data_IF_548835075443
#
_entry.id   IF_548835075443
#
_cell.length_a   1.000
_cell.length_b   1.000
_cell.length_c   1.000
_cell.angle_alpha   90.00
_cell.angle_beta   90.00
_cell.angle_gamma   90.00
#
_symmetry.space_group_name_H-M   'P 1'
#
loop_
_entity.id
_entity.type
_entity.pdbx_description
1 polymer ?
#
# COMPACT_ATOMS: atom_id res chain seq x y z
N UNK A 1 8.43 -6.09 -22.07
CA UNK A 1 6.96 -7.14 -22.45
C UNK A 1 5.78 -5.98 -21.63
N UNK A 2 4.89 -5.75 -22.08
CA UNK A 2 3.71 -5.32 -21.57
C UNK A 2 3.55 -6.14 -20.67
N UNK A 3 3.10 -5.49 -19.20
CA UNK A 3 2.47 -6.06 -17.84
C UNK A 3 1.27 -6.69 -18.26
N UNK A 4 -0.05 -6.40 -18.73
CA UNK A 4 -1.35 -7.05 -18.92
C UNK A 4 -1.19 -7.26 -20.58
N UNK A 5 -1.82 -8.99 -20.32
CA UNK A 5 -2.22 -9.02 -21.85
C UNK A 5 -3.93 -8.56 -22.26
N UNK A 6 -3.57 -7.66 -23.30
CA UNK A 6 -5.04 -6.95 -22.87
C UNK A 6 -4.91 -5.98 -24.44
N UNK A 7 -6.53 -5.91 -25.14
CA UNK A 7 -6.51 -5.03 -26.61
C UNK A 7 -6.96 -3.96 -26.00
N UNK A 8 -7.44 -3.42 -24.59
CA UNK A 8 -7.60 -2.47 -24.01
C UNK A 8 -6.26 -1.14 -24.28
N UNK A 9 -6.35 0.21 -24.30
CA UNK A 9 -5.29 0.69 -24.84
C UNK A 9 -5.16 1.42 -23.56
N UNK A 10 -4.43 0.47 -22.88
CA UNK A 10 -3.56 0.78 -21.60
C UNK A 10 -2.67 1.74 -22.29
N UNK A 11 -2.19 3.07 -20.84
CA UNK A 11 -1.43 3.69 -21.15
C UNK A 11 0.16 3.19 -20.93
N UNK A 12 1.27 3.43 -22.32
CA UNK A 12 2.37 2.76 -21.22
C UNK A 12 3.49 3.44 -19.98
N UNK A 13 2.95 4.03 -19.48
CA UNK A 13 3.61 4.70 -18.36
C UNK A 13 2.66 3.85 -17.17
N UNK A 14 1.32 3.48 -17.28
CA UNK A 14 0.97 2.60 -15.87
C UNK A 14 0.97 1.50 -16.05
N UNK A 15 1.04 0.83 -17.20
CA UNK A 15 1.36 -0.83 -17.00
C UNK A 15 3.60 -0.88 -16.40
N UNK A 16 3.99 -0.29 -17.18
CA UNK A 16 5.78 0.18 -16.49
C UNK A 16 5.49 0.94 -15.03
N UNK A 17 4.59 1.21 -14.35
CA UNK A 17 4.86 1.47 -12.98
C UNK A 17 4.30 0.47 -12.35
N UNK A 18 3.01 -0.38 -12.62
CA UNK A 18 3.05 -1.20 -12.43
C UNK A 18 3.93 -2.56 -12.32
N UNK A 19 4.70 -2.44 -12.90
CA UNK A 19 6.28 -3.82 -13.88
C UNK A 19 6.85 -3.03 -11.98
N UNK A 20 7.27 -2.00 -12.32
CA UNK A 20 7.95 -1.55 -11.01
C UNK A 20 7.80 -2.40 -10.28
N UNK A 21 6.30 -1.75 -9.73
CA UNK A 21 5.67 -1.82 -8.05
C UNK A 21 5.66 -3.29 -8.24
N UNK A 22 5.15 -4.54 -8.81
CA UNK A 22 5.89 -5.60 -8.62
C UNK A 22 7.39 -5.96 -8.46
N UNK A 23 8.20 -5.51 -8.85
CA UNK A 23 9.53 -5.73 -8.95
C UNK A 23 9.94 -4.86 -7.56
N UNK A 24 9.28 -4.04 -7.02
CA UNK A 24 9.73 -3.36 -5.60
C UNK A 24 9.43 -4.68 -4.79
N UNK A 25 7.63 -4.68 -5.05
CA UNK A 25 7.66 -6.03 -3.61
C UNK A 25 8.44 -7.35 -4.11
N UNK A 26 8.74 -7.49 -5.08
CA UNK A 26 9.48 -8.45 -4.80
C UNK A 26 11.53 -8.98 -4.33
N UNK A 27 11.78 -7.41 -4.21
CA UNK A 27 12.71 -6.69 -3.42
C UNK A 27 12.72 -6.97 -1.95
N UNK A 28 13.66 -7.09 -1.36
CA UNK A 28 13.91 -6.42 0.17
C UNK A 28 14.01 -5.60 0.24
N UNK A 29 13.28 -4.99 1.34
CA UNK A 29 12.73 -3.51 1.57
C UNK A 29 13.33 -3.18 2.97
N UNK A 30 13.38 -2.45 3.83
CA UNK A 30 13.43 -1.27 4.70
C UNK A 30 13.47 -2.41 5.90
N UNK A 31 12.51 -3.12 6.12
CA UNK A 31 12.47 -4.13 7.38
C UNK A 31 11.73 -5.32 6.75
N UNK A 32 11.80 -5.51 5.89
CA UNK A 32 10.62 -7.20 5.21
C UNK A 32 11.64 -7.54 4.27
N UNK A 33 11.60 -8.70 4.14
CA UNK A 33 12.63 -9.40 2.75
C UNK A 33 11.45 -9.72 1.49
N UNK A 34 12.24 -9.61 0.36
CA UNK A 34 11.27 -9.93 -0.65
C UNK A 34 10.20 -10.79 -0.80
N UNK A 35 10.41 -12.39 0.16
CA UNK A 35 9.94 -12.91 0.52
C UNK A 35 8.30 -13.05 1.07
N UNK A 36 8.65 -11.91 2.48
CA UNK A 36 7.72 -11.52 3.46
C UNK A 36 6.83 -10.49 2.66
N UNK A 37 7.54 -9.38 1.83
CA UNK A 37 6.66 -8.29 0.73
C UNK A 37 6.02 -9.25 0.11
N UNK A 38 6.32 -9.86 -0.33
CA UNK A 38 5.57 -10.75 -1.63
C UNK A 38 4.36 -11.38 -0.63
N UNK A 39 4.34 -12.51 0.59
CA UNK A 39 3.49 -12.80 1.47
C UNK A 39 2.82 -11.66 1.89
N UNK A 40 3.09 -10.45 1.91
CA UNK A 40 1.74 -9.29 2.35
C UNK A 40 1.18 -9.21 1.28
N UNK A 41 1.41 -8.86 -0.17
CA UNK A 41 0.53 -8.99 -1.29
C UNK A 41 -0.45 -10.31 -1.44
N UNK A 42 0.09 -11.35 -1.22
CA UNK A 42 -1.00 -12.67 -1.21
C UNK A 42 -1.82 -12.13 -0.58
N UNK A 43 -1.22 -12.01 1.54
CA UNK A 43 -2.50 -11.71 2.03
C UNK A 43 -3.34 -10.63 1.72
N UNK A 44 -2.80 -9.47 1.14
CA UNK A 44 -3.68 -8.32 0.24
C UNK A 44 -5.16 -9.29 -0.45
N UNK A 45 -4.37 -9.81 -1.39
CA UNK A 45 -5.56 -11.21 -2.34
C UNK A 45 -6.29 -11.70 -1.96
N UNK A 46 -5.70 -12.80 -0.49
CA UNK A 46 -6.66 -13.32 -0.12
C UNK A 46 -7.71 -12.91 0.55
N UNK A 47 -7.48 -11.48 1.62
CA UNK A 47 -8.31 -10.89 2.35
C UNK A 47 -9.14 -10.47 1.59
N UNK A 48 -9.27 -9.87 0.28
CA UNK A 48 -9.61 -9.72 -0.99
C UNK A 48 -10.91 -10.53 -1.36
N UNK A 49 -10.49 -11.69 -2.01
CA UNK A 49 -11.13 -12.58 -2.15
C UNK A 49 -11.96 -13.78 -1.09
N UNK A 50 -11.38 -13.41 -0.07
CA UNK A 50 -12.13 -14.21 1.16
C UNK A 50 -13.53 -13.68 1.45
N UNK A 51 -14.41 -14.49 2.54
CA UNK A 51 -15.27 -13.61 2.79
C UNK A 51 -15.34 -12.67 3.85
N UNK A 52 -15.90 -11.51 3.51
CA UNK A 52 -15.68 -10.13 4.65
C UNK A 52 -15.86 -10.91 6.17
N UNK A 53 -14.33 -10.73 6.98
CA UNK A 53 -14.43 -10.84 8.26
C UNK A 53 -14.91 -9.27 9.12
N UNK A 54 -15.47 -9.05 9.95
CA UNK A 54 -15.67 -7.92 10.76
C UNK A 54 -14.38 -7.31 10.99
N UNK A 55 -14.10 -6.08 11.56
CA UNK A 55 -13.30 -5.11 11.99
C UNK A 55 -12.54 -5.79 12.99
N UNK A 56 -13.52 -6.45 13.82
CA UNK A 56 -13.07 -6.93 15.55
C UNK A 56 -12.22 -8.08 15.37
N UNK A 57 -12.32 -8.63 14.08
CA UNK A 57 -12.19 -9.87 13.88
C UNK A 57 -10.61 -10.18 13.42
N UNK A 58 -9.89 -10.96 14.15
CA UNK A 58 -8.13 -11.00 13.66
C UNK A 58 -8.42 -12.28 12.49
N UNK A 59 -7.84 -12.31 11.34
CA UNK A 59 -7.77 -13.86 10.38
C UNK A 59 -7.08 -14.80 11.60
N UNK A 60 -6.04 -14.34 12.44
CA UNK A 60 -4.84 -14.82 12.92
C UNK A 60 -5.60 -15.80 14.51
N UNK A 61 -6.98 -15.50 14.90
CA UNK A 61 -7.75 -15.90 15.74
C UNK A 61 -8.84 -16.82 14.99
N UNK A 62 -8.64 -17.27 13.75
CA UNK A 62 -9.74 -18.07 12.83
C UNK A 62 -8.58 -19.58 12.73
N UNK A 63 -9.20 -20.65 13.26
CA UNK A 63 -8.51 -21.82 13.11
C UNK A 63 -8.38 -22.21 11.65
N UNK A 64 -6.94 -22.39 11.67
CA UNK A 64 -6.76 -22.86 10.54
C UNK A 64 -6.28 -21.94 9.29
N UNK A 65 -7.01 -20.68 9.39
CA UNK A 65 -7.04 -19.70 8.70
C UNK A 65 -5.41 -18.77 7.66
N UNK A 66 -4.60 -19.01 9.17
CA UNK A 66 -2.91 -18.62 9.07
C UNK A 66 -2.24 -19.85 9.49
N UNK A 67 -1.65 -20.03 8.66
CA UNK A 67 -0.57 -21.28 8.96
C UNK A 67 0.55 -21.12 10.00
N UNK A 68 0.82 -21.73 10.41
CA UNK A 68 1.91 -22.01 11.89
C UNK A 68 2.93 -21.81 11.34
N UNK A 69 3.57 -21.94 10.03
CA UNK A 69 4.80 -21.73 9.13
C UNK A 69 4.74 -20.38 8.41
N UNK A 70 3.55 -19.78 8.71
CA UNK A 70 3.41 -18.56 7.96
C UNK A 70 4.31 -17.66 7.80
N UNK A 71 5.01 -17.00 6.47
CA UNK A 71 6.22 -16.42 6.59
C UNK A 71 5.94 -14.89 7.05
N UNK A 72 5.05 -14.34 7.46
CA UNK A 72 4.72 -12.68 8.37
C UNK A 72 4.45 -13.53 9.52
N UNK A 73 4.79 -12.46 10.74
CA UNK A 73 4.05 -12.31 12.34
C UNK A 73 2.72 -12.76 11.76
N UNK A 74 1.88 -13.16 12.82
CA UNK A 74 0.32 -13.21 13.22
C UNK A 74 0.14 -11.59 13.22
N UNK A 75 0.60 -10.89 13.67
CA UNK A 75 -0.09 -9.26 13.81
C UNK A 75 0.35 -8.37 12.72
N UNK A 76 1.23 -9.00 12.31
CA UNK A 76 1.25 -8.12 10.56
C UNK A 76 -0.09 -8.77 9.40
N UNK A 77 -0.60 -10.11 9.35
CA UNK A 77 -1.39 -10.88 9.14
C UNK A 77 -2.78 -9.93 9.21
N UNK A 78 -2.72 -9.84 10.52
CA UNK A 78 -4.05 -9.33 11.31
C UNK A 78 -4.53 -7.91 10.35
N UNK A 79 -3.07 -7.10 10.91
CA UNK A 79 -2.75 -5.81 9.96
C UNK A 79 -3.03 -5.32 8.47
N UNK A 80 -2.15 -6.78 8.04
CA UNK A 80 -2.82 -6.55 6.34
C UNK A 80 -4.43 -6.83 5.90
N UNK A 81 -5.08 -7.22 6.56
CA UNK A 81 -6.03 -7.61 6.29
C UNK A 81 -7.33 -6.58 6.92
N UNK A 82 -6.92 -6.17 7.98
CA UNK A 82 -7.41 -5.02 8.52
C UNK A 82 -7.23 -3.48 7.48
N UNK A 83 -6.05 -3.57 7.58
CA UNK A 83 -5.30 -1.98 6.66
C UNK A 83 -6.25 -2.41 5.12
N UNK A 84 -6.48 -3.61 4.22
CA UNK A 84 -7.08 -4.13 2.80
C UNK A 84 -8.29 -3.78 2.81
N UNK A 85 -9.12 -4.05 4.20
CA UNK A 85 -10.82 -4.12 4.13
C UNK A 85 -11.62 -3.26 5.32
N UNK A 86 -11.02 -3.02 5.92
CA UNK A 86 -11.73 -1.72 7.21
C UNK A 86 -10.71 -0.48 7.52
N UNK A 87 -9.90 -0.11 6.12
CA UNK A 87 -8.97 1.28 7.06
C UNK A 87 -10.03 2.37 7.75
N UNK A 88 -10.94 2.77 7.38
CA UNK A 88 -12.04 3.57 8.46
C UNK A 88 -12.17 3.22 9.70
N UNK A 89 -11.48 2.04 10.22
CA UNK A 89 -11.77 1.65 11.60
C UNK A 89 -10.94 1.61 11.80
N UNK A 90 -9.17 2.33 11.91
CA UNK A 90 -8.19 2.17 12.54
C UNK A 90 -8.13 3.24 13.58
N UNK A 91 -7.81 3.06 14.51
CA UNK A 91 -7.34 3.60 15.87
C UNK A 91 -6.42 3.66 16.24
N UNK A 92 -5.60 4.71 16.99
CA UNK A 92 -4.47 4.55 18.11
C UNK A 92 -4.45 3.90 18.92
N UNK A 93 -5.20 3.31 19.70
CA UNK A 93 -5.24 2.39 20.41
C UNK A 93 -5.04 0.87 20.04
N UNK A 94 -5.64 0.64 18.91
CA UNK A 94 -5.33 -0.24 17.48
C UNK A 94 -4.56 -0.53 17.05
N UNK A 95 -3.51 0.42 16.85
CA UNK A 95 -2.26 0.49 16.52
C UNK A 95 -1.06 -0.01 17.49
N UNK A 96 -1.73 0.54 18.34
CA UNK A 96 -0.30 0.37 19.60
C UNK A 96 -0.50 -1.38 19.80
N UNK A 97 -1.89 -2.07 19.62
CA UNK A 97 -2.21 -3.47 19.72
C UNK A 97 -1.16 -4.03 18.71
N UNK A 98 -1.07 -3.81 17.36
CA UNK A 98 -0.40 -4.45 16.85
C UNK A 98 1.05 -3.86 17.12
N UNK A 99 1.69 -2.75 17.89
CA UNK A 99 2.94 -2.56 18.51
C UNK A 99 3.35 -3.65 19.81
N UNK A 100 2.04 -4.14 20.38
CA UNK A 100 2.64 -4.91 21.56
C UNK A 100 2.58 -6.32 21.45
N UNK A 101 2.30 -6.71 19.96
CA UNK A 101 2.83 -8.15 19.58
C UNK A 101 3.36 -8.15 19.18
N UNK A 102 4.70 -7.04 18.89
CA UNK A 102 6.23 -7.14 18.17
C UNK A 102 6.71 -6.51 17.08
N UNK A 103 5.66 -5.93 16.68
CA UNK A 103 5.66 -5.20 15.41
C UNK A 103 6.42 -4.22 15.48
N UNK A 104 7.70 -3.96 14.89
CA UNK A 104 8.15 -2.61 14.64
C UNK A 104 7.56 -1.24 13.86
N UNK A 105 7.57 -0.02 14.67
CA UNK A 105 6.77 1.22 14.03
C UNK A 105 7.31 1.18 12.99
N UNK A 106 8.40 1.38 11.67
CA UNK A 106 9.36 1.43 11.13
C UNK A 106 8.44 0.28 10.01
N UNK A 107 8.68 -0.91 10.47
CA UNK A 107 7.88 -2.04 9.76
C UNK A 107 6.36 -2.29 9.76
N UNK A 108 5.88 -1.39 10.23
CA UNK A 108 4.45 -1.14 10.09
C UNK A 108 4.22 -0.05 9.07
N UNK A 109 4.70 1.17 9.04
CA UNK A 109 4.72 2.14 7.73
C UNK A 109 5.19 0.95 6.71
N UNK A 110 5.77 0.75 6.49
CA UNK A 110 6.40 0.11 5.27
C UNK A 110 5.56 -1.26 4.78
N UNK A 111 5.11 -2.16 5.81
CA UNK A 111 3.56 -2.69 5.63
C UNK A 111 2.69 -1.87 4.83
N UNK A 112 2.16 -0.64 5.54
CA UNK A 112 1.46 -0.31 5.07
C UNK A 112 1.31 0.37 3.64
N UNK A 113 2.71 0.91 3.28
CA UNK A 113 2.96 0.83 2.06
C UNK A 113 2.69 -0.11 1.00
N UNK A 114 3.12 -1.31 1.13
CA UNK A 114 3.19 -2.68 0.57
C UNK A 114 1.76 -2.80 0.41
N UNK A 115 0.61 -2.86 1.42
CA UNK A 115 -0.70 -2.68 1.03
C UNK A 115 -1.34 -2.03 0.44
N UNK A 116 -0.93 -0.33 0.31
CA UNK A 116 -0.96 0.49 -0.48
C UNK A 116 -1.29 0.16 -2.11
N UNK A 117 -0.09 0.28 -1.88
CA UNK A 117 0.35 -0.14 -3.40
C UNK A 117 0.15 -1.51 -4.08
N UNK A 118 -0.04 -2.51 -3.57
CA UNK A 118 -1.27 -4.16 -3.68
C UNK A 118 -2.47 -3.42 -4.23
N UNK A 119 -3.10 -3.01 -3.01
CA UNK A 119 -4.19 -2.37 -3.68
C UNK A 119 -4.60 -1.60 -4.83
N UNK A 120 -3.70 -0.57 -4.96
CA UNK A 120 -3.70 0.10 -6.06
C UNK A 120 -3.32 -0.62 -7.31
N UNK A 121 -2.22 -1.63 -7.40
CA UNK A 121 -2.15 -2.20 -8.88
C UNK A 121 -3.36 -3.35 -8.97
N UNK A 122 -4.09 -4.44 -8.00
CA UNK A 122 -4.81 -5.39 -8.56
C UNK A 122 -6.28 -4.44 -8.62
N UNK A 123 -6.94 -3.62 -7.74
CA UNK A 123 -8.06 -2.90 -8.33
C UNK A 123 -7.96 -2.40 -9.20
N UNK A 124 -6.79 -2.14 -10.16
CA UNK A 124 -6.76 -1.35 -11.38
C UNK A 124 -7.39 -2.73 -12.70
N UNK A 125 -6.36 -3.92 -12.34
CA UNK A 125 -6.58 -5.24 -13.09
C UNK A 125 -7.97 -5.37 -12.62
N UNK A 126 -8.58 -5.56 -12.05
CA UNK A 126 -10.35 -5.75 -11.38
C UNK A 126 -11.04 -5.08 -12.05
N UNK A 127 -11.03 -3.85 -11.83
CA UNK A 127 -11.79 -2.44 -12.36
C UNK A 127 -11.68 -2.85 -14.11
N UNK A 128 -10.66 -3.25 -14.61
CA UNK A 128 -10.71 -3.57 -15.91
C UNK A 128 -11.13 -4.64 -16.00
N UNK A 129 -11.55 -5.71 -15.49
CA UNK A 129 -11.92 -7.44 -15.85
C UNK A 129 -10.35 -8.17 -16.28
N UNK A 130 -9.04 -7.39 -15.71
CA UNK A 130 -7.91 -8.24 -16.11
C UNK A 130 -7.51 -8.92 -15.23
N UNK A 131 -7.02 -9.89 -15.65
CA UNK A 131 -5.54 -11.05 -14.91
C UNK A 131 -4.67 -10.03 -13.87
N UNK A 132 -4.77 -10.17 -12.55
CA UNK A 132 -3.89 -9.91 -11.34
C UNK A 132 -2.60 -10.24 -12.21
N UNK A 133 -1.68 -9.39 -11.84
CA UNK A 133 -0.07 -9.61 -12.43
C UNK A 133 -0.07 -10.99 -11.82
N UNK A 134 0.88 -11.71 -12.09
CA UNK A 134 1.25 -12.99 -10.92
C UNK A 134 2.41 -12.86 -10.19
N UNK A 135 2.25 -13.11 -9.37
CA UNK A 135 3.44 -12.63 -8.12
C UNK A 135 4.80 -13.27 -8.62
N UNK A 136 6.17 -12.58 -8.70
CA UNK A 136 7.25 -12.93 -9.12
C UNK A 136 7.68 -13.42 -8.38
N UNK A 137 8.82 -14.39 -8.26
CA UNK A 137 10.22 -15.09 -7.52
C UNK A 137 10.48 -13.76 -6.49
N UNK A 138 10.49 -14.36 -5.31
CA UNK A 138 11.21 -13.37 -4.00
C UNK A 138 12.77 -12.87 -4.46
N UNK A 139 13.43 -11.86 -4.38
CA UNK A 139 14.83 -11.51 -4.73
C UNK A 139 15.38 -12.00 -3.13
N UNK A 140 16.47 -12.46 -3.05
CA UNK A 140 16.69 -12.70 -2.02
C UNK A 140 18.11 -11.31 -1.70
N UNK A 141 18.43 -10.95 0.09
CA UNK A 141 18.82 -10.10 0.26
C UNK A 141 18.15 -9.69 1.83
N UNK A 142 18.92 -9.01 2.58
CA UNK A 142 18.48 -8.66 3.93
C UNK A 142 17.94 -6.98 3.85
N UNK A 143 16.58 -7.08 5.05
CA UNK A 143 16.30 -5.71 5.12
C UNK A 143 16.90 -4.56 5.37
N UNK A 144 17.45 -3.48 4.93
CA UNK A 144 18.06 -2.52 5.01
C UNK A 144 18.33 -1.88 6.67
N UNK A 145 17.15 -2.02 7.15
CA UNK A 145 17.02 -1.27 8.51
C UNK A 145 17.35 -0.17 9.05
N UNK A 146 17.43 0.93 7.72
CA UNK A 146 17.73 2.27 7.73
C UNK A 146 16.68 3.14 8.61
N UNK A 147 17.26 3.62 9.42
CA UNK A 147 16.32 4.74 10.42
C UNK A 147 16.90 5.87 10.02
N UNK A 148 15.99 6.86 9.45
CA UNK A 148 16.49 7.96 9.53
C UNK A 148 16.38 9.46 10.40
N UNK A 149 17.18 9.87 10.60
CA UNK A 149 17.26 10.34 11.67
C UNK A 149 16.34 11.91 12.38
N UNK A 150 16.00 12.17 11.50
CA UNK A 150 14.59 13.30 11.53
C UNK A 150 13.30 12.55 11.95
N UNK A 151 13.05 11.17 12.12
CA UNK A 151 12.02 10.47 12.61
C UNK A 151 11.46 10.46 13.76
N UNK A 152 10.15 10.93 13.93
CA UNK A 152 9.17 11.29 15.28
C UNK A 152 8.33 10.62 15.19
N UNK A 153 7.61 10.68 15.96
CA UNK A 153 6.16 10.74 16.67
C UNK A 153 6.08 12.43 16.41
N UNK A 154 4.82 12.71 15.64
CA UNK A 154 4.69 14.31 15.76
C UNK A 154 3.39 14.17 15.92
N UNK A 155 2.43 14.35 14.37
CA UNK A 155 1.10 14.70 14.40
C UNK A 155 0.41 13.26 13.95
N UNK A 156 0.70 12.15 13.87
CA UNK A 156 0.88 11.25 13.22
C UNK A 156 1.21 9.95 14.69
N UNK A 157 0.23 8.87 14.81
CA UNK A 157 0.53 7.92 15.22
C UNK A 157 1.90 6.84 15.09
N UNK A 158 2.16 6.89 13.74
CA UNK A 158 2.99 6.20 13.51
C UNK A 158 4.63 7.42 13.18
N UNK A 159 6.27 7.11 13.21
CA UNK A 159 7.17 8.37 12.80
C UNK A 159 6.92 8.60 11.56
N UNK A 160 7.22 9.89 11.51
CA UNK A 160 6.71 10.54 10.33
C UNK A 160 8.43 11.60 10.27
N UNK A 161 8.90 11.80 9.04
CA UNK A 161 9.69 12.85 8.94
C UNK A 161 9.65 14.35 8.61
N UNK A 162 10.03 15.14 8.62
CA UNK A 162 9.77 16.55 8.87
C UNK A 162 9.43 17.69 7.55
N UNK A 163 8.42 17.02 6.61
CA UNK A 163 8.66 17.31 4.88
C UNK A 163 7.33 17.80 4.74
N UNK A 164 7.56 18.36 3.78
CA UNK A 164 6.34 19.17 2.87
C UNK A 164 5.28 18.30 2.50
N UNK A 165 4.28 18.96 2.27
CA UNK A 165 3.26 17.85 1.76
C UNK A 165 1.69 17.42 2.34
N UNK A 166 1.15 16.61 1.04
CA UNK A 166 0.16 16.41 1.75
C UNK A 166 0.08 14.75 3.25
N UNK A 167 -0.32 14.55 4.03
CA UNK A 167 -0.48 13.55 5.11
C UNK A 167 -0.15 12.23 4.60
N UNK A 168 -0.85 12.19 3.01
CA UNK A 168 -0.73 10.99 2.56
C UNK A 168 1.28 10.52 2.67
N UNK A 169 1.93 11.37 2.04
CA UNK A 169 3.18 11.31 2.41
C UNK A 169 4.03 11.48 3.02
N UNK A 170 3.75 12.25 4.29
CA UNK A 170 4.03 12.09 5.49
C UNK A 170 3.63 10.87 6.29
N UNK A 171 2.50 10.16 5.95
CA UNK A 171 2.54 8.80 6.40
C UNK A 171 3.71 7.94 6.37
N UNK A 172 4.52 7.68 5.38
CA UNK A 172 5.22 7.00 4.84
C UNK A 172 6.58 7.74 4.78
N UNK A 173 7.15 8.67 4.96
CA UNK A 173 8.16 9.47 4.88
C UNK A 173 9.27 8.85 6.00
N UNK A 174 8.75 8.18 6.79
CA UNK A 174 9.93 7.30 8.07
C UNK A 174 10.81 6.24 7.31
N UNK A 175 10.06 5.62 6.37
CA UNK A 175 10.69 5.10 5.00
C UNK A 175 10.26 5.56 3.59
N UNK A 176 11.79 6.37 3.20
CA UNK A 176 12.21 7.29 2.36
C UNK A 176 11.86 6.22 0.85
N UNK A 177 12.52 5.10 1.06
CA UNK A 177 12.02 4.28 -0.35
C UNK A 177 10.71 3.72 -0.77
N UNK A 178 9.77 3.58 0.16
CA UNK A 178 8.37 3.44 0.25
C UNK A 178 7.36 4.38 -0.28
N UNK A 179 8.19 5.61 0.25
CA UNK A 179 7.49 6.82 0.07
C UNK A 179 7.73 7.22 -1.63
N UNK A 180 8.87 7.29 -1.92
CA UNK A 180 9.54 6.85 -3.37
C UNK A 180 8.87 6.01 -4.29
N UNK A 181 8.49 4.69 -3.34
CA UNK A 181 7.80 3.90 -4.90
C UNK A 181 6.61 3.94 -4.86
N UNK A 182 5.47 4.29 -3.64
CA UNK A 182 4.23 5.09 -4.08
C UNK A 182 3.94 6.08 -4.84
N UNK A 183 5.32 7.14 -4.94
CA UNK A 183 4.87 7.84 -5.72
C UNK A 183 5.14 7.64 -7.15
N UNK A 184 6.31 7.12 -7.59
CA UNK A 184 6.48 5.96 -8.78
C UNK A 184 5.11 5.43 -9.31
N UNK A 185 4.40 4.64 -8.07
CA UNK A 185 3.02 4.10 -8.58
C UNK A 185 2.31 5.36 -8.86
N UNK A 186 1.75 6.26 -8.10
CA UNK A 186 0.73 7.28 -7.58
C UNK A 186 0.65 8.14 -8.58
N UNK A 187 2.00 8.80 -9.33
CA UNK A 187 2.01 9.31 -10.78
C UNK A 187 0.93 9.53 -12.02
N UNK A 188 1.41 8.27 -12.60
CA UNK A 188 0.79 7.93 -14.00
C UNK A 188 -0.91 7.59 -13.55
N UNK A 189 -0.86 7.46 -12.29
CA UNK A 189 -2.92 7.11 -12.03
C UNK A 189 -2.90 8.63 -11.77
N UNK A 190 -2.52 9.54 -11.18
CA UNK A 190 -2.98 10.64 -10.15
C UNK A 190 -2.80 11.79 -11.13
N UNK A 191 -1.20 12.26 -10.61
CA UNK A 191 -0.88 13.68 -10.56
C UNK A 191 0.77 13.19 -10.28
N UNK A 192 1.66 14.14 -10.51
CA UNK A 192 2.96 14.66 -10.23
C UNK A 192 2.95 15.03 -8.57
N UNK A 193 3.45 14.61 -7.84
CA UNK A 193 3.83 15.69 -6.32
C UNK A 193 3.60 16.82 -6.33
N UNK A 194 4.44 17.48 -7.38
CA UNK A 194 4.66 18.87 -7.38
C UNK A 194 3.24 19.80 -7.74
N UNK A 195 2.50 19.30 -8.68
CA UNK A 195 1.01 19.71 -8.94
C UNK A 195 0.37 19.31 -8.19
N UNK A 196 -0.02 18.84 -6.55
CA UNK A 196 -0.91 18.42 -5.77
C UNK A 196 -1.41 19.93 -5.60
N UNK A 197 -0.35 20.93 -4.89
CA UNK A 197 -0.88 22.09 -4.83
C UNK A 197 -1.10 23.14 -5.95
N UNK A 198 -1.36 22.84 -7.38
CA UNK A 198 -1.16 23.46 -8.57
C UNK A 198 -2.38 24.14 -8.75
N UNK A 199 -2.99 24.92 -9.91
CA UNK A 199 -4.45 24.78 -10.58
C UNK A 199 -4.68 23.08 -10.54
N UNK A 200 -6.36 23.36 -10.76
CA UNK A 200 -7.34 22.03 -11.15
C UNK A 200 -7.32 22.27 -12.61
N UNK A 201 -6.50 22.84 -13.03
CA UNK A 201 -6.42 23.43 -14.87
C UNK A 201 -5.08 22.34 -15.21
N UNK A 202 -5.46 21.10 -15.91
CA UNK A 202 -4.60 19.85 -16.18
C UNK A 202 -5.75 18.87 -16.97
N UNK A 203 -5.55 18.71 -18.45
CA UNK A 203 -5.81 18.04 -19.03
C UNK A 203 -4.57 16.92 -19.81
N UNK A 204 -4.01 16.62 -18.77
CA UNK A 204 -2.65 15.10 -18.78
C UNK A 204 -3.14 14.14 -19.07
N UNK A 205 -4.34 13.59 -18.94
CA UNK A 205 -5.37 12.41 -18.43
C UNK A 205 -6.49 12.62 -19.30
N UNK A 206 -7.30 11.35 -19.77
CA UNK A 206 -8.59 11.17 -19.94
C UNK A 206 -9.19 12.16 -19.62
N UNK A 207 -9.34 12.25 -18.29
CA UNK A 207 -9.66 13.10 -17.29
C UNK A 207 -9.50 14.10 -17.17
N UNK A 208 -10.29 15.14 -16.54
CA UNK A 208 -10.21 16.59 -15.87
C UNK A 208 -9.32 16.20 -14.87
N UNK A 209 -8.63 17.17 -14.28
CA UNK A 209 -8.09 17.29 -12.26
C UNK A 209 -9.31 17.22 -11.94
N UNK A 210 -10.58 18.05 -12.06
CA UNK A 210 -11.69 18.31 -11.18
C UNK A 210 -12.70 17.11 -11.26
N UNK A 211 -12.45 16.40 -12.48
CA UNK A 211 -13.08 14.70 -12.36
C UNK A 211 -12.62 14.19 -11.33
N UNK A 212 -11.22 14.02 -12.06
CA UNK A 212 -10.40 13.09 -11.41
C UNK A 212 -10.16 12.91 -9.08
N UNK A 213 -10.41 14.26 -9.17
CA UNK A 213 -10.79 14.77 -7.59
C UNK A 213 -12.44 14.53 -7.44
N UNK A 214 -13.32 14.55 -8.05
CA UNK A 214 -14.70 13.93 -7.89
C UNK A 214 -14.30 12.54 -7.65
N UNK A 215 -14.32 11.68 -8.33
CA UNK A 215 -13.85 10.24 -8.38
C UNK A 215 -13.15 10.32 -7.28
N UNK A 216 -11.95 10.78 -7.08
CA UNK A 216 -10.80 10.06 -5.45
C UNK A 216 -11.84 11.02 -4.34
N UNK A 217 -12.99 11.98 -4.10
CA UNK A 217 -13.61 11.88 -2.95
C UNK A 217 -14.60 11.27 -2.80
N UNK A 218 -15.38 10.48 -4.06
CA UNK A 218 -16.18 9.70 -3.94
C UNK A 218 -15.70 8.45 -3.18
N UNK A 219 -14.46 8.02 -3.90
CA UNK A 219 -13.62 6.61 -3.25
C UNK A 219 -13.49 6.81 -1.90
N UNK A 220 -12.79 8.01 -1.22
CA UNK A 220 -12.08 8.01 0.17
C UNK A 220 -13.88 7.96 0.90
N UNK A 221 -14.82 8.63 0.39
CA UNK A 221 -15.92 8.90 1.16
C UNK A 221 -16.60 7.24 1.55
N UNK A 222 -16.37 6.46 0.26
CA UNK A 222 -16.60 5.20 0.63
C UNK A 222 -15.69 3.95 1.09
N UNK A 223 -14.91 4.43 1.48
CA UNK A 223 -13.71 3.58 2.26
C UNK A 223 -13.57 4.12 3.51
N UNK A 224 -14.17 5.62 3.88
CA UNK A 224 -13.84 6.00 5.05
C UNK A 224 -12.65 6.58 5.34
N UNK A 225 -12.07 7.07 4.02
CA UNK A 225 -10.20 7.51 4.38
C UNK A 225 -10.48 9.34 4.81
N UNK A 226 -11.06 9.82 5.51
CA UNK A 226 -10.83 10.99 6.27
C UNK A 226 -9.45 11.50 6.70
N UNK A 227 -9.46 13.05 6.81
CA UNK A 227 -8.32 13.32 7.11
C UNK A 227 -8.13 14.40 8.17
#
# INVERSE_FOLDING_TARGET
MATYATELPLRPELDASHALAMAHFAAPGTWWTGAERLAMVAEVRRARDAEPLPPWEAPSDIDGLVAEDHPLPRAAVDAVWRLTNHPGTLTADWYRSILDRGMEPLAYVEMVSVVAQANCVDRFADALELDRIPLPDALDGEPSRLVPDAVAVRLHWVPTDDIGGPNVFRALSAVPDELAARSALSTPHYLEGKDVFGDVVSDRFSLQRVQIELVAGRTSKLNECFY
#
